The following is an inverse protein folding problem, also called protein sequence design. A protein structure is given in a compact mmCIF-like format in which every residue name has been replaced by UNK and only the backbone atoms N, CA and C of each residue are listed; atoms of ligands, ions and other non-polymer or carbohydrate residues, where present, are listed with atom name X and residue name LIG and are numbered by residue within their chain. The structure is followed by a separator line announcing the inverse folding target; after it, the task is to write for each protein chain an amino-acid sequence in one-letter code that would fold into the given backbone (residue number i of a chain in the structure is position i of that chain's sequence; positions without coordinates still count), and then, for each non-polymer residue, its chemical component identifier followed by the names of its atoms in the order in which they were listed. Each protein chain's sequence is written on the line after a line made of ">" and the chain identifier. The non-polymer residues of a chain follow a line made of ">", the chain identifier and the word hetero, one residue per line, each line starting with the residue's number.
data_IF_634034286097
#
_entry.id   IF_634034286097
#
_cell.length_a   1.000
_cell.length_b   1.000
_cell.length_c   1.000
_cell.angle_alpha   90.00
_cell.angle_beta   90.00
_cell.angle_gamma   90.00
#
_symmetry.space_group_name_H-M   'P 1'
#
loop_
_entity.id
_entity.type
_entity.pdbx_description
1 polymer ?
#
# COMPACT_ATOMS: atom_id res chain seq x y z
N UNK A 1 -10.04 -4.75 17.36
CA UNK A 1 -11.53 -4.02 16.81
C UNK A 1 -11.96 -4.91 15.55
N UNK A 2 -13.12 -4.70 15.90
CA UNK A 2 -14.29 -6.09 15.22
C UNK A 2 -14.47 -5.01 13.89
N UNK A 3 -15.02 -5.78 12.86
CA UNK A 3 -15.45 -5.71 11.59
C UNK A 3 -16.04 -4.48 11.45
N UNK A 4 -17.18 -4.35 12.22
CA UNK A 4 -18.22 -3.55 12.06
C UNK A 4 -17.90 -1.98 12.46
N UNK A 5 -17.51 -1.98 14.04
CA UNK A 5 -16.56 -0.85 14.67
C UNK A 5 -15.52 -0.56 13.70
N UNK A 6 -15.09 -0.71 12.44
CA UNK A 6 -14.62 0.06 11.43
C UNK A 6 -15.00 0.23 10.32
N UNK A 7 -16.64 -0.07 9.64
CA UNK A 7 -17.27 0.88 8.94
C UNK A 7 -17.80 2.24 9.34
N UNK A 8 -18.18 2.00 10.70
CA UNK A 8 -18.71 3.20 11.35
C UNK A 8 -17.48 4.32 11.51
N UNK A 9 -15.80 4.12 11.76
CA UNK A 9 -14.83 4.89 11.79
C UNK A 9 -14.75 5.05 10.77
N UNK A 10 -15.22 4.81 9.29
CA UNK A 10 -15.22 5.07 7.75
C UNK A 10 -15.98 6.25 7.76
N UNK A 11 -17.84 5.70 8.11
CA UNK A 11 -18.46 6.84 7.95
C UNK A 11 -18.26 7.81 9.01
N UNK A 12 -17.65 8.42 10.26
CA UNK A 12 -16.95 9.46 10.71
C UNK A 12 -15.99 10.20 10.04
N UNK A 13 -14.80 9.09 9.10
CA UNK A 13 -13.98 10.23 8.45
C UNK A 13 -14.39 10.48 6.96
N UNK A 14 -15.61 10.00 6.61
CA UNK A 14 -16.00 10.28 5.42
C UNK A 14 -16.85 11.74 5.67
N UNK A 15 -17.64 11.74 7.07
CA UNK A 15 -18.12 13.24 7.22
C UNK A 15 -17.20 13.92 7.40
N UNK A 16 -16.29 13.94 8.24
CA UNK A 16 -15.16 15.29 7.89
C UNK A 16 -14.36 15.69 6.75
N UNK A 17 -13.86 14.47 5.88
CA UNK A 17 -13.01 14.63 4.85
C UNK A 17 -13.65 14.63 3.45
N UNK A 18 -15.10 14.38 3.55
CA UNK A 18 -15.90 13.58 2.10
C UNK A 18 -15.70 14.50 1.16
N UNK A 19 -16.10 15.85 0.91
CA UNK A 19 -16.46 17.34 0.38
C UNK A 19 -14.90 17.36 0.10
N UNK A 20 -13.62 17.03 0.79
CA UNK A 20 -12.16 17.70 0.32
C UNK A 20 -11.51 16.27 -0.17
N UNK A 21 -11.84 15.12 -0.26
CA UNK A 21 -11.21 13.92 -0.75
C UNK A 21 -12.50 13.24 -1.67
N UNK A 22 -13.48 13.55 -1.89
CA UNK A 22 -14.10 12.33 -2.04
C UNK A 22 -13.84 11.05 -3.33
N UNK A 23 -12.65 11.41 -4.19
CA UNK A 23 -12.78 10.18 -4.75
C UNK A 23 -11.71 9.09 -3.94
N UNK A 24 -10.67 9.57 -2.97
CA UNK A 24 -9.93 8.75 -1.56
C UNK A 24 -11.05 7.71 -1.29
N UNK A 25 -12.26 8.98 -0.57
CA UNK A 25 -13.33 7.50 -0.14
C UNK A 25 -13.67 6.93 -0.90
N UNK A 26 -14.19 7.20 -1.89
CA UNK A 26 -14.80 6.16 -2.66
C UNK A 26 -13.91 5.19 -3.16
N UNK A 27 -13.08 5.21 -3.01
CA UNK A 27 -11.97 4.37 -3.66
C UNK A 27 -11.96 3.04 -2.26
N UNK A 28 -11.62 3.34 -1.16
CA UNK A 28 -11.99 3.13 0.11
C UNK A 28 -13.14 2.15 0.49
N UNK A 29 -14.28 2.88 -0.29
CA UNK A 29 -16.09 1.89 -0.28
C UNK A 29 -15.71 0.98 -0.85
N UNK A 30 -15.77 1.72 -2.27
CA UNK A 30 -15.41 0.47 -3.18
C UNK A 30 -14.25 -0.57 -3.37
N UNK A 31 -12.88 -0.81 -2.53
CA UNK A 31 -11.89 -1.79 -2.09
C UNK A 31 -12.34 -2.57 -0.69
N UNK A 32 -13.04 -1.80 -0.03
CA UNK A 32 -13.66 -2.20 1.41
C UNK A 32 -13.51 -3.84 1.78
N UNK A 33 -14.07 -4.38 0.70
CA UNK A 33 -14.01 -6.15 0.89
C UNK A 33 -12.94 -6.69 1.11
N UNK A 34 -11.54 -6.26 0.35
CA UNK A 34 -10.41 -6.40 0.23
C UNK A 34 -9.14 -6.16 1.41
N UNK A 35 -9.74 -4.37 2.19
CA UNK A 35 -8.98 -3.75 2.89
C UNK A 35 -9.81 -4.68 4.57
N UNK A 36 -10.85 -4.89 4.43
CA UNK A 36 -11.65 -5.24 5.74
C UNK A 36 -10.95 -6.60 5.98
N UNK A 37 -10.20 -7.05 5.16
CA UNK A 37 -9.46 -8.49 5.44
C UNK A 37 -8.19 -8.10 6.65
N UNK A 38 -7.60 -6.98 6.67
CA UNK A 38 -6.66 -6.48 7.69
C UNK A 38 -7.08 -6.95 9.16
N UNK A 39 -8.71 -6.43 9.63
CA UNK A 39 -8.67 -6.41 10.89
C UNK A 39 -9.17 -8.34 11.38
N UNK A 40 -8.83 -9.25 10.25
CA UNK A 40 -9.32 -10.59 10.43
C UNK A 40 -7.93 -10.96 11.41
N UNK A 41 -6.85 -10.11 10.97
CA UNK A 41 -5.32 -10.56 11.13
C UNK A 41 -5.38 -10.41 12.54
N UNK A 42 -4.14 -11.16 13.49
CA UNK A 42 -4.11 -10.76 14.46
C UNK A 42 -3.28 -9.52 15.26
N UNK A 43 -3.30 -8.57 16.25
CA UNK A 43 -2.73 -7.40 16.69
C UNK A 43 -0.63 -7.48 16.24
N UNK A 44 -0.33 -8.46 16.25
CA UNK A 44 1.21 -8.89 15.88
C UNK A 44 1.44 -8.35 14.58
N UNK A 45 0.65 -9.32 13.86
CA UNK A 45 0.54 -9.40 12.26
C UNK A 45 0.03 -7.93 11.97
N UNK A 46 -0.86 -7.23 12.17
CA UNK A 46 -1.54 -6.21 11.54
C UNK A 46 -0.13 -5.07 11.78
N UNK A 47 1.01 -5.31 13.33
CA UNK A 47 1.42 -3.68 13.08
C UNK A 47 2.54 -4.11 12.37
N UNK A 48 3.07 -5.50 11.71
CA UNK A 48 4.00 -5.86 10.37
C UNK A 48 3.40 -5.12 8.70
N UNK A 49 1.88 -5.54 8.96
CA UNK A 49 1.49 -5.36 7.57
C UNK A 49 1.48 -3.60 7.46
N UNK A 50 0.98 -3.08 8.16
CA UNK A 50 0.52 -1.64 8.85
C UNK A 50 2.04 -0.90 8.24
N UNK A 51 3.34 -1.41 9.14
CA UNK A 51 4.41 -0.60 8.91
C UNK A 51 4.84 -0.69 6.85
N UNK A 52 4.93 0.16 6.82
CA UNK A 52 5.63 0.66 5.14
C UNK A 52 6.73 0.76 5.06
N UNK A 53 7.68 0.38 6.09
CA UNK A 53 9.20 0.67 5.96
C UNK A 53 9.79 -0.38 4.69
N UNK A 54 9.22 -1.79 4.98
CA UNK A 54 9.60 -2.85 3.99
C UNK A 54 9.30 -2.45 2.81
N UNK A 55 8.13 -2.17 2.37
CA UNK A 55 8.04 -1.72 0.87
C UNK A 55 8.85 -0.87 0.52
N UNK A 56 8.54 0.31 1.34
CA UNK A 56 9.29 1.60 1.06
C UNK A 56 10.81 1.71 0.79
N UNK A 57 11.63 0.46 1.57
CA UNK A 57 12.41 0.09 2.08
C UNK A 57 13.26 -0.47 -0.02
N UNK A 58 12.03 -1.22 -0.16
CA UNK A 58 12.26 -2.13 -1.45
C UNK A 58 12.41 -0.98 -2.82
N UNK A 59 11.05 -0.02 -2.58
CA UNK A 59 11.10 0.75 -3.83
C UNK A 59 12.03 1.58 -3.47
N UNK A 60 12.51 1.94 -2.28
CA UNK A 60 13.92 3.29 -2.60
C UNK A 60 15.27 2.54 -3.24
N UNK A 61 15.03 1.35 -3.12
CA UNK A 61 16.57 0.48 -3.60
C UNK A 61 16.26 0.33 -4.98
N UNK A 62 14.97 0.01 -5.30
CA UNK A 62 14.71 -0.27 -6.95
C UNK A 62 15.27 0.91 -7.79
N UNK A 63 14.43 2.13 -7.24
CA UNK A 63 14.63 3.80 -7.64
C UNK A 63 16.19 3.72 -7.75
N UNK A 64 17.06 3.33 -6.90
CA UNK A 64 18.55 3.96 -6.99
C UNK A 64 19.12 2.77 -8.04
N UNK A 65 18.50 1.36 -8.04
CA UNK A 65 19.13 0.72 -8.78
C UNK A 65 18.46 1.18 -10.47
N UNK A 66 17.60 1.69 -10.51
CA UNK A 66 17.01 2.01 -12.22
C UNK A 66 17.28 3.81 -12.55
N UNK A 67 18.31 4.66 -11.56
CA UNK A 67 18.32 5.52 -11.64
C UNK A 67 19.96 5.66 -11.89
N UNK A 68 20.37 4.68 -12.07
CA UNK A 68 21.78 4.78 -12.84
C UNK A 68 22.05 4.42 -14.40
N UNK A 69 20.54 3.83 -14.93
CA UNK A 69 20.22 3.84 -16.48
C UNK A 69 19.02 4.13 -17.39
N UNK A 70 19.60 5.06 -17.77
CA UNK A 70 18.49 5.49 -18.88
C UNK A 70 17.58 4.80 -19.62
N UNK A 71 17.73 3.56 -20.13
CA UNK A 71 16.68 2.68 -20.47
C UNK A 71 17.72 1.11 -20.88
N UNK A 72 16.76 0.65 -20.49
CA UNK A 72 16.94 -1.21 -20.87
C UNK A 72 16.41 -2.00 -21.70
N UNK A 73 17.45 -2.64 -22.35
CA UNK A 73 17.76 -2.82 -23.78
C UNK A 73 16.01 -4.11 -24.10
N UNK A 74 15.75 -4.75 -22.61
CA UNK A 74 14.62 -5.66 -22.81
C UNK A 74 14.15 -5.98 -21.23
N UNK A 75 12.82 -6.28 -20.65
CA UNK A 75 12.70 -6.53 -19.77
C UNK A 75 13.35 -7.13 -18.62
N UNK A 76 13.99 -8.59 -19.37
CA UNK A 76 14.55 -9.06 -18.74
C UNK A 76 16.25 -8.40 -18.22
N UNK A 77 16.55 -7.95 -18.86
CA UNK A 77 17.66 -6.47 -18.49
C UNK A 77 17.74 -6.31 -17.58
N UNK A 78 16.14 -5.27 -16.91
CA UNK A 78 15.84 -5.14 -15.53
C UNK A 78 15.76 -5.85 -14.22
N UNK A 79 14.86 -6.84 -14.81
CA UNK A 79 14.95 -8.51 -14.07
C UNK A 79 16.32 -8.59 -13.51
N UNK A 80 17.27 -8.79 -14.53
CA UNK A 80 18.54 -9.07 -13.66
C UNK A 80 19.11 -8.22 -13.26
N UNK A 81 18.78 -7.02 -13.20
CA UNK A 81 19.88 -5.58 -12.23
C UNK A 81 18.85 -5.66 -11.63
N UNK A 82 17.67 -5.58 -11.03
CA UNK A 82 16.66 -5.93 -9.65
C UNK A 82 17.12 -7.13 -8.44
N UNK A 83 17.43 -8.11 -9.63
CA UNK A 83 18.09 -9.67 -8.90
C UNK A 83 19.07 -9.67 -8.47
N UNK A 84 20.09 -8.90 -9.13
CA UNK A 84 21.12 -8.75 -8.52
C UNK A 84 21.72 -7.10 -7.79
N UNK A 85 20.83 -6.69 -7.27
CA UNK A 85 20.75 -5.33 -6.86
C UNK A 85 20.00 -5.54 -5.41
N UNK A 86 19.40 -5.97 -5.47
CA UNK A 86 18.89 -6.57 -4.19
C UNK A 86 19.76 -7.53 -3.31
#
# INVERSE_FOLDING_TARGET
>A
MSRDATIDALDEFEQKWGDKYPIIIQSWRRKWNNLSTYFCYPEPIRKVIYTTNVIEFIHRQFRKLSKTKNSFPNENSLLKLLYLGL
#
